data_IF_748843482296
#
_entry.id   IF_748843482296
#
_cell.length_a   1.000
_cell.length_b   1.000
_cell.length_c   1.000
_cell.angle_alpha   90.00
_cell.angle_beta   90.00
_cell.angle_gamma   90.00
#
_symmetry.space_group_name_H-M   'P 1'
#
loop_
_entity.id
_entity.type
_entity.pdbx_description
1 polymer ?
#
# COMPACT_ATOMS: atom_id res chain seq x y z
N UNK A 1 16.93 -21.97 23.68
CA UNK A 1 15.35 -22.59 23.09
C UNK A 1 14.16 -21.76 22.51
N UNK A 2 14.06 -20.54 23.43
CA UNK A 2 13.02 -19.36 23.84
C UNK A 2 12.83 -18.31 22.00
N UNK A 3 13.73 -18.52 21.73
CA UNK A 3 14.13 -17.45 20.58
C UNK A 3 13.32 -17.68 19.44
N UNK A 4 13.81 -19.19 19.24
CA UNK A 4 13.01 -19.97 17.85
C UNK A 4 11.88 -19.88 17.99
N UNK A 5 11.22 -20.36 19.31
CA UNK A 5 9.65 -20.86 19.36
C UNK A 5 9.08 -19.10 20.00
N UNK A 6 9.27 -18.66 19.94
CA UNK A 6 8.43 -16.92 19.89
C UNK A 6 8.84 -17.02 18.04
N UNK A 7 9.47 -16.42 17.40
CA UNK A 7 9.68 -16.32 15.66
C UNK A 7 8.87 -16.96 15.18
N UNK A 8 8.62 -17.98 15.67
CA UNK A 8 7.81 -18.90 14.73
C UNK A 8 6.54 -19.38 14.90
N UNK A 9 5.46 -18.86 16.60
CA UNK A 9 4.67 -19.27 16.70
C UNK A 9 3.44 -19.00 16.50
N UNK A 10 3.82 -18.15 15.60
CA UNK A 10 2.17 -17.81 14.53
C UNK A 10 2.31 -18.07 13.09
N UNK A 11 3.66 -18.79 12.47
CA UNK A 11 3.73 -19.45 11.21
C UNK A 11 2.23 -20.60 11.20
N UNK A 12 1.68 -20.97 12.00
CA UNK A 12 0.38 -22.26 11.95
C UNK A 12 -0.71 -21.59 12.04
N UNK A 13 -0.38 -20.27 11.57
CA UNK A 13 -1.81 -19.53 11.77
C UNK A 13 -2.76 -19.63 10.73
N UNK A 14 -2.38 -19.26 9.41
CA UNK A 14 -3.41 -19.32 8.02
C UNK A 14 -3.84 -20.99 7.78
N UNK A 15 -2.80 -22.13 8.26
CA UNK A 15 -2.75 -23.50 8.14
C UNK A 15 -3.91 -23.66 9.14
N UNK A 16 -4.52 -22.85 10.09
CA UNK A 16 -5.11 -23.37 10.86
C UNK A 16 -6.72 -23.00 10.23
N UNK A 17 -6.25 -21.83 9.35
CA UNK A 17 -7.83 -21.08 8.96
C UNK A 17 -7.94 -21.80 7.96
N UNK A 18 -7.43 -22.44 6.88
CA UNK A 18 -7.68 -23.40 6.20
C UNK A 18 -7.21 -22.61 4.76
N UNK A 19 -6.21 -21.43 5.27
CA UNK A 19 -5.84 -20.29 4.43
C UNK A 19 -4.57 -20.72 3.94
N UNK A 20 -4.40 -20.75 2.22
CA UNK A 20 -3.24 -20.41 1.76
C UNK A 20 -2.50 -20.09 1.74
N UNK A 21 -0.85 -20.23 1.59
CA UNK A 21 0.09 -19.04 1.06
C UNK A 21 1.56 -19.81 1.04
N UNK A 22 2.69 -18.69 0.72
CA UNK A 22 4.02 -19.26 0.82
C UNK A 22 4.47 -20.10 1.93
N UNK A 23 5.06 -20.94 1.88
CA UNK A 23 5.61 -21.27 3.50
C UNK A 23 6.99 -20.00 3.99
N UNK A 24 6.72 -19.78 5.06
CA UNK A 24 7.46 -18.35 5.85
C UNK A 24 9.12 -19.18 6.28
N UNK A 25 9.97 -18.45 5.89
CA UNK A 25 11.25 -18.58 6.55
C UNK A 25 11.58 -18.26 7.66
N UNK A 26 11.89 -19.11 8.70
CA UNK A 26 12.50 -17.81 10.04
C UNK A 26 13.28 -16.51 10.17
N UNK A 27 12.90 -15.95 11.04
CA UNK A 27 13.27 -14.16 11.04
C UNK A 27 12.43 -13.19 9.61
N UNK A 28 12.34 -13.72 8.64
CA UNK A 28 12.07 -12.67 8.02
C UNK A 28 10.58 -12.99 6.83
N UNK A 29 9.96 -13.85 7.39
CA UNK A 29 8.60 -14.46 7.32
C UNK A 29 8.73 -14.90 5.43
N UNK A 30 8.10 -14.42 4.89
CA UNK A 30 8.49 -14.54 3.31
C UNK A 30 8.64 -13.14 2.51
N UNK A 31 9.60 -12.57 3.43
CA UNK A 31 10.12 -10.90 3.04
C UNK A 31 11.34 -11.23 1.56
N UNK A 32 12.11 -12.38 2.09
CA UNK A 32 13.00 -12.36 1.81
C UNK A 32 12.97 -12.95 -0.19
N UNK A 33 11.83 -12.99 -0.43
CA UNK A 33 11.29 -13.21 -1.97
C UNK A 33 11.46 -11.91 -2.80
N UNK A 34 11.74 -10.60 -1.96
CA UNK A 34 11.68 -9.22 -2.58
C UNK A 34 13.16 -8.75 -3.03
N UNK A 35 14.02 -9.92 -2.65
CA UNK A 35 15.13 -9.89 -2.92
C UNK A 35 15.60 -10.00 -4.11
N UNK A 36 15.01 -11.03 -4.71
CA UNK A 36 15.23 -11.58 -5.93
C UNK A 36 14.27 -11.51 -7.09
N UNK A 37 13.02 -11.24 -6.56
CA UNK A 37 11.65 -10.60 -7.22
C UNK A 37 11.01 -9.39 -7.10
N UNK A 38 10.64 -9.06 -8.29
CA UNK A 38 9.87 -7.54 -7.92
C UNK A 38 8.55 -7.56 -7.10
N UNK A 39 8.01 -6.54 -6.32
CA UNK A 39 6.86 -6.62 -5.50
C UNK A 39 5.70 -6.91 -6.55
N UNK A 40 5.54 -6.70 -7.35
CA UNK A 40 4.56 -6.61 -8.41
C UNK A 40 4.26 -8.45 -9.30
N UNK A 41 5.80 -8.36 -9.63
CA UNK A 41 5.96 -9.84 -10.26
C UNK A 41 5.62 -11.15 -8.99
N UNK A 42 6.12 -10.94 -8.04
CA UNK A 42 5.93 -11.52 -6.81
C UNK A 42 4.18 -12.13 -6.45
N UNK A 43 3.76 -10.48 -6.45
CA UNK A 43 2.20 -10.79 -6.36
C UNK A 43 1.47 -10.94 -7.45
N UNK A 44 1.48 -10.99 -8.71
CA UNK A 44 1.22 -11.98 -9.93
C UNK A 44 1.70 -13.64 -9.65
N UNK A 45 2.89 -14.19 -9.20
CA UNK A 45 3.14 -15.45 -9.35
C UNK A 45 2.24 -15.99 -7.86
N UNK A 46 2.13 -15.19 -6.83
CA UNK A 46 1.63 -15.85 -5.58
C UNK A 46 -0.34 -15.75 -6.36
N UNK A 47 -1.01 -14.80 -6.49
CA UNK A 47 -2.51 -15.09 -6.87
C UNK A 47 -2.36 -16.14 -7.95
N UNK A 48 -1.29 -16.07 -8.57
CA UNK A 48 -1.74 -17.29 -9.83
C UNK A 48 -1.76 -19.01 -8.96
N UNK A 49 -0.83 -18.91 -7.88
CA UNK A 49 -0.36 -19.94 -6.82
C UNK A 49 -1.60 -20.87 -6.15
N UNK A 50 -2.34 -19.29 -5.13
CA UNK A 50 -2.75 -19.52 -3.90
C UNK A 50 -3.82 -19.03 -3.93
N UNK A 51 -4.60 -18.73 -4.83
CA UNK A 51 -5.59 -18.04 -5.49
C UNK A 51 -6.40 -16.36 -5.09
N UNK A 52 -7.02 -15.63 -5.57
CA UNK A 52 -7.71 -14.14 -4.88
C UNK A 52 -7.44 -13.90 -3.12
N UNK A 53 -7.37 -15.43 -2.38
CA UNK A 53 -7.14 -14.60 -0.81
C UNK A 53 -5.78 -15.51 -0.55
N UNK A 54 -4.89 -14.81 -0.07
CA UNK A 54 -4.08 -16.07 0.98
C UNK A 54 -3.43 -15.55 1.48
N UNK A 55 -2.56 -16.14 2.80
CA UNK A 55 -1.87 -15.62 3.70
C UNK A 55 -0.31 -15.29 3.65
N UNK A 56 0.46 -14.17 3.90
CA UNK A 56 2.29 -14.15 4.04
C UNK A 56 2.50 -13.68 5.84
N UNK A 57 3.62 -13.90 5.64
CA UNK A 57 3.85 -13.40 6.93
C UNK A 57 5.21 -12.03 6.63
N UNK A 58 5.14 -11.71 7.31
CA UNK A 58 6.18 -10.31 7.86
C UNK A 58 7.09 -10.67 8.40
N UNK A 59 8.01 -10.73 8.94
CA UNK A 59 9.04 -11.16 9.85
C UNK A 59 7.63 -12.58 10.62
N UNK A 60 7.30 -12.69 12.06
CA UNK A 60 6.16 -13.18 12.41
C UNK A 60 4.82 -13.14 12.66
N UNK A 61 4.45 -11.46 11.65
CA UNK A 61 3.46 -11.14 11.62
C UNK A 61 2.59 -11.93 10.48
N UNK A 62 1.24 -12.03 11.13
CA UNK A 62 0.64 -12.83 9.91
C UNK A 62 -0.13 -11.62 8.75
N UNK A 63 0.25 -11.33 7.47
CA UNK A 63 -0.86 -10.67 6.62
C UNK A 63 -1.66 -11.60 5.85
N UNK A 64 -2.80 -10.92 5.66
CA UNK A 64 -3.61 -11.76 4.39
C UNK A 64 -3.78 -10.31 3.21
N UNK A 65 -3.57 -11.41 1.91
CA UNK A 65 -3.89 -10.51 0.69
C UNK A 65 -5.01 -10.83 0.02
N UNK A 66 -5.31 -9.77 -0.30
CA UNK A 66 -7.01 -10.12 -0.74
C UNK A 66 -7.70 -9.51 -2.22
N UNK A 67 -7.17 -9.84 -3.75
CA UNK A 67 -7.17 -9.39 -4.70
C UNK A 67 -8.71 -9.96 -5.45
N UNK A 68 -9.97 -10.00 -4.54
CA UNK A 68 -10.99 -10.43 -5.07
C UNK A 68 -11.78 -9.09 -5.13
N UNK A 69 -12.09 -8.36 -5.39
CA UNK A 69 -13.08 -7.00 -5.99
C UNK A 69 -13.96 -6.43 -5.00
N UNK A 70 -14.94 -8.23 -4.28
CA UNK A 70 -16.35 -7.65 -3.37
C UNK A 70 -15.51 -7.53 -2.52
N UNK A 71 -14.58 -8.25 -1.39
CA UNK A 71 -14.27 -8.29 -0.19
C UNK A 71 -13.24 -6.65 -0.07
N UNK A 72 -12.44 -6.92 -1.64
CA UNK A 72 -11.62 -5.20 -1.55
C UNK A 72 -12.62 -3.84 -1.32
N UNK A 73 -13.85 -4.22 -2.09
CA UNK A 73 -14.89 -3.15 -1.95
C UNK A 73 -15.54 -3.01 -0.46
N UNK A 74 -15.89 -4.17 0.05
CA UNK A 74 -16.00 -4.35 1.50
C UNK A 74 -15.28 -3.58 2.84
N UNK A 75 -14.11 -4.32 2.16
CA UNK A 75 -13.24 -3.48 3.71
C UNK A 75 -12.50 -2.03 3.38
N UNK A 76 -12.24 -1.78 1.99
CA UNK A 76 -12.03 -0.13 1.71
C UNK A 76 -13.40 0.83 1.75
N UNK A 77 -14.91 -0.16 1.55
CA UNK A 77 -15.56 0.97 1.93
C UNK A 77 -16.70 0.63 2.87
N UNK A 78 -17.48 -0.54 2.50
CA UNK A 78 -18.82 -0.72 3.39
C UNK A 78 -18.02 -0.84 4.75
N UNK A 79 -16.90 -1.50 5.11
CA UNK A 79 -16.37 -1.69 6.33
C UNK A 79 -15.40 -1.03 6.89
N UNK A 80 -15.14 -0.09 6.26
CA UNK A 80 -13.96 1.01 6.19
C UNK A 80 -13.25 1.60 7.68
N UNK A 81 -14.85 1.41 8.36
CA UNK A 81 -14.53 2.36 9.86
C UNK A 81 -13.95 0.96 10.57
N UNK A 82 -13.93 -0.12 10.80
CA UNK A 82 -13.01 -1.65 11.13
C UNK A 82 -11.54 -1.56 10.73
N UNK A 83 -11.51 -1.70 9.21
CA UNK A 83 -10.07 -1.17 8.85
C UNK A 83 -9.55 0.06 8.26
N UNK A 84 -9.48 1.13 9.68
CA UNK A 84 -9.09 2.44 8.89
C UNK A 84 -7.51 2.56 9.97
N UNK A 85 -7.39 0.92 10.29
CA UNK A 85 -5.79 1.37 10.43
C UNK A 85 -4.92 0.67 9.88
N UNK A 86 -4.22 1.66 9.40
CA UNK A 86 -3.57 1.75 8.34
C UNK A 86 -2.09 0.68 8.81
N UNK A 87 -1.87 -0.07 7.95
CA UNK A 87 0.07 -0.61 8.27
C UNK A 87 0.85 0.39 8.32
N UNK A 88 1.71 0.19 9.63
CA UNK A 88 2.49 1.52 10.26
C UNK A 88 4.03 1.61 8.98
N UNK A 89 3.08 2.39 7.97
CA UNK A 89 3.98 2.72 7.26
C UNK A 89 5.35 3.86 7.52
N UNK A 90 5.23 4.59 8.49
CA UNK A 90 5.01 5.81 8.53
C UNK A 90 6.00 6.72 10.11
N UNK A 91 5.93 5.21 11.09
CA UNK A 91 6.99 4.91 12.31
C UNK A 91 8.68 5.51 11.94
N UNK A 92 8.79 6.18 10.57
CA UNK A 92 10.06 6.55 10.29
C UNK A 92 10.75 8.11 11.36
N UNK A 93 10.05 8.55 12.34
CA UNK A 93 10.63 9.36 13.22
C UNK A 93 10.45 10.82 12.82
N UNK A 94 10.25 10.75 11.22
CA UNK A 94 9.84 12.36 10.48
C UNK A 94 9.02 12.99 11.15
N UNK A 95 8.96 14.26 11.62
CA UNK A 95 8.02 14.67 12.13
C UNK A 95 6.53 15.30 11.17
N UNK A 96 7.16 15.93 10.01
CA UNK A 96 6.31 15.98 8.77
C UNK A 96 5.51 14.99 8.34
N UNK A 97 6.26 13.79 7.94
CA UNK A 97 5.81 12.59 7.17
C UNK A 97 4.98 12.16 8.37
N UNK A 98 4.86 11.95 9.82
CA UNK A 98 3.92 11.63 10.85
C UNK A 98 2.55 12.21 10.40
N UNK A 99 2.55 13.43 10.19
CA UNK A 99 1.26 14.26 10.22
C UNK A 99 0.99 14.51 8.58
N UNK A 100 1.19 13.76 7.55
CA UNK A 100 0.93 14.07 6.49
C UNK A 100 -0.73 12.69 6.55
N UNK A 101 -1.33 13.32 5.86
CA UNK A 101 -2.82 12.28 4.92
C UNK A 101 -2.55 10.92 5.28
N UNK A 102 -1.64 10.45 4.34
CA UNK A 102 -1.61 9.31 4.32
C UNK A 102 -1.15 8.70 5.42
N UNK A 103 -0.46 9.22 6.32
CA UNK A 103 -0.08 8.38 7.83
C UNK A 103 -1.00 8.56 8.76
N UNK A 104 -1.90 9.57 9.20
CA UNK A 104 -2.90 9.73 10.31
C UNK A 104 -3.66 9.43 10.36
N UNK A 105 -4.35 8.81 11.19
CA UNK A 105 -5.71 8.00 11.63
C UNK A 105 -6.96 8.34 12.18
N UNK A 106 -7.92 7.79 12.37
CA UNK A 106 -8.78 8.21 12.99
C UNK A 106 -9.50 9.51 12.88
N UNK A 107 -9.69 10.22 13.89
CA UNK A 107 -10.24 11.88 13.62
C UNK A 107 -8.84 12.27 13.16
N UNK A 108 -7.76 12.54 13.49
CA UNK A 108 -6.74 13.14 13.09
C UNK A 108 -6.58 13.15 11.18
N UNK A 109 -7.21 11.58 10.56
CA UNK A 109 -7.14 11.14 9.53
C UNK A 109 -8.71 12.08 8.96
N UNK A 110 -9.75 11.91 9.29
CA UNK A 110 -11.04 12.37 9.39
C UNK A 110 -10.97 14.04 9.00
N UNK A 111 -10.02 14.61 9.95
CA UNK A 111 -9.81 16.34 9.84
C UNK A 111 -9.00 16.41 8.74
N UNK A 112 -8.27 16.39 8.73
CA UNK A 112 -7.30 16.53 7.34
C UNK A 112 -7.89 16.15 6.37
N UNK A 113 -8.28 14.66 5.89
CA UNK A 113 -9.33 14.28 4.86
C UNK A 113 -9.96 15.58 4.40
N UNK A 114 -10.91 15.88 5.36
CA UNK A 114 -11.92 17.21 5.11
C UNK A 114 -11.41 18.44 4.65
N UNK A 115 -10.64 18.93 5.24
CA UNK A 115 -9.45 19.97 5.17
C UNK A 115 -9.02 20.20 3.57
N UNK A 116 -8.54 18.86 2.91
CA UNK A 116 -7.37 18.76 2.37
C UNK A 116 -8.72 18.64 0.54
N UNK A 117 -9.79 17.80 0.75
CA UNK A 117 -10.89 16.89 -0.49
C UNK A 117 -11.08 18.66 -1.31
N UNK A 118 -11.55 19.92 -0.63
CA UNK A 118 -11.69 20.84 -1.23
C UNK A 118 -11.20 20.99 -2.44
N UNK A 119 -9.77 20.84 -2.62
CA UNK A 119 -8.97 21.92 -3.33
C UNK A 119 -8.53 20.26 -4.86
N UNK A 120 -9.48 19.38 -4.21
CA UNK A 120 -9.43 18.47 -5.67
C UNK A 120 -10.78 18.41 -6.48
N UNK A 121 -11.53 19.41 -5.76
CA UNK A 121 -13.02 19.61 -6.01
C UNK A 121 -13.05 19.93 -7.71
N UNK A 122 -13.91 19.63 -8.57
CA UNK A 122 -14.25 19.46 -10.10
C UNK A 122 -13.35 21.67 -10.37
N UNK A 123 -13.96 21.67 -10.03
CA UNK A 123 -14.10 23.15 -9.82
C UNK A 123 -12.70 24.17 -9.77
N UNK A 124 -12.12 23.55 -8.51
CA UNK A 124 -10.71 24.21 -8.28
C UNK A 124 -9.65 23.38 -9.44
N UNK A 125 -10.01 21.78 -10.00
CA UNK A 125 -9.07 21.44 -10.38
C UNK A 125 -9.11 22.36 -12.27
N UNK A 126 -10.28 22.35 -12.68
CA UNK A 126 -10.58 23.11 -13.99
C UNK A 126 -9.77 24.48 -14.07
N UNK A 127 -9.81 25.21 -12.69
CA UNK A 127 -8.69 26.56 -12.53
C UNK A 127 -7.56 26.38 -12.51
N UNK A 128 -6.86 24.76 -11.99
CA UNK A 128 -5.75 24.26 -12.20
C UNK A 128 -5.16 23.62 -13.55
N UNK A 129 -6.32 23.15 -14.39
CA UNK A 129 -5.64 23.17 -15.38
C UNK A 129 -4.91 24.10 -16.28
N UNK A 130 -5.44 25.35 -16.27
CA UNK A 130 -4.81 26.28 -17.08
C UNK A 130 -3.34 26.36 -16.73
N UNK A 131 -2.91 26.42 -15.74
CA UNK A 131 -1.41 26.45 -15.25
C UNK A 131 -0.78 25.16 -15.81
N UNK A 132 -1.51 23.91 -15.10
CA UNK A 132 -0.92 22.86 -15.65
C UNK A 132 -0.52 22.53 -16.96
N UNK A 133 -1.64 23.25 -18.16
CA UNK A 133 -1.18 23.08 -19.88
C UNK A 133 -0.09 23.87 -19.94
N UNK A 134 -0.27 25.29 -19.26
CA UNK A 134 0.82 26.14 -19.40
C UNK A 134 2.30 25.43 -19.15
N UNK A 135 2.52 24.58 -18.23
CA UNK A 135 3.78 24.17 -17.74
C UNK A 135 3.93 22.90 -18.53
N UNK A 136 3.12 22.12 -19.31
CA UNK A 136 2.67 21.29 -20.25
C UNK A 136 3.76 21.87 -21.37
N UNK A 137 2.79 22.80 -22.32
CA UNK A 137 2.94 23.05 -23.27
C UNK A 137 4.30 24.33 -23.49
N UNK A 138 4.14 25.14 -22.89
CA UNK A 138 5.08 26.54 -22.56
C UNK A 138 6.37 25.48 -22.84
N UNK A 139 6.84 25.12 -21.84
CA UNK A 139 7.81 24.97 -20.60
C UNK A 139 8.59 23.05 -21.35
N UNK A 140 7.72 22.26 -21.24
CA UNK A 140 8.12 20.64 -21.66
C UNK A 140 8.41 20.31 -22.56
N UNK A 141 7.32 20.58 -23.87
CA UNK A 141 7.10 20.41 -24.96
C UNK A 141 8.44 21.14 -25.95
N UNK A 142 8.74 22.47 -25.54
CA UNK A 142 9.65 23.55 -26.21
C UNK A 142 10.62 23.39 -26.08
N UNK A 143 11.15 22.44 -24.81
CA UNK A 143 12.49 22.02 -24.18
C UNK A 143 12.70 20.58 -24.87
N UNK A 144 11.72 19.56 -25.06
CA UNK A 144 11.62 18.51 -25.87
C UNK A 144 12.10 18.61 -27.00
N UNK A 145 11.78 19.61 -27.46
CA UNK A 145 11.31 19.74 -29.34
C UNK A 145 13.12 20.50 -29.74
N UNK A 146 13.70 21.40 -28.86
CA UNK A 146 15.06 21.98 -28.74
C UNK A 146 15.90 21.16 -28.93
N UNK A 147 15.91 19.99 -27.86
CA UNK A 147 16.42 18.77 -27.96
C UNK A 147 16.73 17.45 -29.28
N UNK A 148 15.86 17.70 -29.58
CA UNK A 148 15.46 16.99 -30.86
C UNK A 148 15.83 17.63 -32.28
N UNK A 149 15.75 18.92 -32.08
CA UNK A 149 16.45 19.97 -33.52
C UNK A 149 17.46 20.17 -32.87
N UNK A 150 18.34 19.25 -31.87
CA UNK A 150 20.22 19.47 -31.85
C UNK A 150 20.67 18.12 -32.72
#
# INVERSE_FOLDING_TARGET
MFIGRHLTKNFGYFKKLGIKGPKPVIIFGNLLDLLFVSKPDLEVQRLKQFGTIYGIFEGSKPLIQVADPDLIKQILVTDFRLFNTKVRITNIGHPVIERMLVSVRGDAWRRTRTAVSPVFAIGRMRKQYALIRHCIGAQLVNQLQACVDT
#
